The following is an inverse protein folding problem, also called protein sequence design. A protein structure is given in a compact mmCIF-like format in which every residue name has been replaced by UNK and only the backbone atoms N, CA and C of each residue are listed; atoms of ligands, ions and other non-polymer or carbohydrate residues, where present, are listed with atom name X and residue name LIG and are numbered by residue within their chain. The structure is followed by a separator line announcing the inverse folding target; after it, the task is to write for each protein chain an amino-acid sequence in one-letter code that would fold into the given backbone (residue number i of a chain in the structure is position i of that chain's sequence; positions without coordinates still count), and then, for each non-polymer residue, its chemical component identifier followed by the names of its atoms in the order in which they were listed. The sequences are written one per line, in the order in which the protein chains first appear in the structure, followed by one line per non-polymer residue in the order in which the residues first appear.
data_IF_507918520324
#
_entry.id   IF_507918520324
#
_cell.length_a   1.000
_cell.length_b   1.000
_cell.length_c   1.000
_cell.angle_alpha   90.00
_cell.angle_beta   90.00
_cell.angle_gamma   90.00
#
_symmetry.space_group_name_H-M   'P 1'
#
loop_
_entity.id
_entity.type
_entity.pdbx_description
1 polymer ?
#
# COMPACT_ATOMS: atom_id res chain seq x y z
N UNK A 1 -5.11 -2.36 -0.57
CA UNK A 1 -4.70 -1.38 0.10
C UNK A 1 -2.52 -1.63 -0.32
N UNK A 2 -2.38 0.15 -0.07
CA UNK A 2 -0.93 -0.22 -0.26
C UNK A 2 -0.23 0.30 1.40
N UNK A 3 1.02 -0.28 1.53
CA UNK A 3 1.69 0.46 2.62
C UNK A 3 2.93 0.86 2.13
N UNK A 4 3.84 2.00 2.64
CA UNK A 4 4.80 2.56 2.14
C UNK A 4 5.85 2.47 3.76
N UNK A 5 6.70 1.40 3.37
CA UNK A 5 8.28 1.54 4.86
C UNK A 5 9.27 1.98 3.99
N UNK A 6 9.60 3.01 5.12
CA UNK A 6 10.82 3.62 4.94
C UNK A 6 11.39 3.84 6.16
N UNK A 7 12.54 3.34 5.75
CA UNK A 7 13.85 4.03 6.87
C UNK A 7 13.57 5.50 7.83
N UNK A 8 13.72 5.47 9.20
CA UNK A 8 13.56 6.69 9.68
C UNK A 8 15.10 7.51 8.75
N UNK A 9 16.05 7.40 8.28
CA UNK A 9 17.12 8.19 7.42
C UNK A 9 16.35 8.55 6.51
N UNK A 10 15.62 8.06 5.83
CA UNK A 10 14.87 8.44 4.47
C UNK A 10 13.41 9.06 4.39
N UNK A 11 13.07 9.10 5.60
CA UNK A 11 11.57 9.95 6.40
C UNK A 11 11.68 10.92 5.45
N UNK A 12 12.03 12.13 6.03
CA UNK A 12 12.90 13.29 5.79
C UNK A 12 12.16 13.55 3.85
N UNK A 13 13.29 12.71 3.20
CA UNK A 13 13.46 12.59 1.71
C UNK A 13 11.53 12.33 1.05
N UNK A 14 11.22 11.62 1.53
CA UNK A 14 9.59 10.76 1.52
C UNK A 14 8.75 12.22 1.91
N UNK A 15 9.10 12.67 2.91
CA UNK A 15 8.13 14.08 3.21
C UNK A 15 8.10 15.11 2.11
N UNK A 16 9.75 15.83 1.38
CA UNK A 16 9.88 16.33 1.00
C UNK A 16 9.48 15.99 -0.82
N UNK A 17 9.51 14.83 -0.98
CA UNK A 17 8.96 14.35 -2.05
C UNK A 17 7.17 14.79 -2.29
N UNK A 18 6.41 14.31 -1.26
CA UNK A 18 5.15 14.87 -1.01
C UNK A 18 4.93 16.39 -1.13
N UNK A 19 5.61 17.08 -0.38
CA UNK A 19 6.08 18.33 -0.47
C UNK A 19 6.00 19.56 -1.58
N UNK A 20 6.95 18.53 -2.48
CA UNK A 20 6.83 19.05 -3.68
C UNK A 20 5.69 18.69 -4.86
N UNK A 21 5.13 17.70 -4.90
CA UNK A 21 4.01 17.50 -5.54
C UNK A 21 2.91 18.35 -4.85
N UNK A 22 2.78 18.79 -3.97
CA UNK A 22 1.86 19.39 -3.11
C UNK A 22 1.67 20.98 -4.04
N UNK A 23 3.11 21.63 -4.00
CA UNK A 23 3.82 22.46 -4.49
C UNK A 23 3.26 22.53 -6.22
N UNK A 24 3.95 21.69 -6.50
CA UNK A 24 3.33 21.68 -8.44
C UNK A 24 1.73 21.65 -8.57
N UNK A 25 1.22 21.11 -7.24
CA UNK A 25 -0.44 21.01 -7.34
C UNK A 25 -0.93 21.92 -7.10
N UNK A 26 -0.03 23.11 -6.63
CA UNK A 26 -0.97 23.78 -5.78
C UNK A 26 -2.15 23.93 -4.42
N UNK A 27 -1.80 22.31 -3.94
CA UNK A 27 -2.35 22.16 -3.12
C UNK A 27 -1.69 22.65 -1.43
N UNK A 28 -2.94 23.13 -0.79
CA UNK A 28 -2.36 23.86 0.48
C UNK A 28 -2.24 22.61 1.66
N UNK A 29 -0.84 23.27 2.50
CA UNK A 29 -0.18 22.62 3.42
C UNK A 29 -0.79 21.54 4.45
N UNK A 30 -2.35 22.27 4.63
CA UNK A 30 -3.10 21.46 5.64
C UNK A 30 -4.06 20.49 4.59
N UNK A 31 -4.01 20.75 3.27
CA UNK A 31 -4.86 19.50 2.41
C UNK A 31 -3.94 18.69 2.27
N UNK A 32 -4.37 17.20 2.51
CA UNK A 32 -3.85 15.38 2.27
C UNK A 32 -3.90 15.91 0.67
N UNK A 33 -2.74 15.42 0.11
CA UNK A 33 -2.50 14.99 -1.48
C UNK A 33 -3.51 13.38 -1.35
N UNK A 34 -4.54 13.60 -2.13
CA UNK A 34 -5.07 12.52 -2.51
C UNK A 34 -5.45 12.62 -3.95
N UNK A 35 -5.28 10.91 -4.44
CA UNK A 35 -5.11 10.71 -6.15
C UNK A 35 -6.18 11.28 -6.65
N UNK A 36 -7.57 10.77 -6.06
CA UNK A 36 -8.70 10.67 -6.79
C UNK A 36 -8.95 11.74 -7.11
N UNK A 37 -8.86 13.58 -5.95
CA UNK A 37 -9.19 14.59 -6.10
C UNK A 37 -8.23 15.25 -6.67
N UNK A 38 -6.49 15.19 -6.79
CA UNK A 38 -5.53 16.01 -7.69
C UNK A 38 -4.45 15.52 -8.09
N UNK A 39 -4.70 14.08 -8.95
CA UNK A 39 -4.46 13.37 -9.92
C UNK A 39 -5.13 12.73 -10.64
N UNK A 40 -5.74 13.72 -11.67
CA UNK A 40 -7.17 13.69 -12.27
C UNK A 40 -6.91 13.47 -13.82
N UNK A 41 -5.33 13.86 -13.90
CA UNK A 41 -5.38 14.29 -15.65
C UNK A 41 -3.76 12.75 -15.76
N UNK A 42 -3.51 12.25 -16.70
CA UNK A 42 -2.22 11.22 -16.82
C UNK A 42 -1.29 12.03 -16.86
N UNK A 43 -0.42 13.54 -17.13
CA UNK A 43 0.44 14.69 -16.78
C UNK A 43 0.54 14.15 -15.61
N UNK A 44 -0.02 14.64 -14.22
CA UNK A 44 -0.24 14.84 -13.15
C UNK A 44 0.17 13.30 -12.58
N UNK A 45 -0.77 12.52 -13.08
CA UNK A 45 -0.21 11.13 -12.54
C UNK A 45 1.37 10.46 -12.73
N UNK A 46 1.96 10.85 -14.29
CA UNK A 46 3.00 10.69 -14.54
C UNK A 46 3.68 11.73 -13.68
N UNK A 47 3.82 12.34 -13.30
CA UNK A 47 4.38 13.48 -12.53
C UNK A 47 4.63 13.06 -10.84
N UNK A 48 3.24 12.57 -10.31
CA UNK A 48 3.56 11.91 -9.16
C UNK A 48 4.10 10.75 -9.04
N UNK A 49 4.10 9.86 -10.29
CA UNK A 49 4.89 8.76 -10.06
C UNK A 49 6.56 8.66 -10.21
N UNK A 50 6.99 9.85 -11.20
CA UNK A 50 8.37 10.33 -11.71
C UNK A 50 8.57 11.03 -9.89
N UNK A 51 8.25 11.49 -9.66
CA UNK A 51 8.60 12.34 -8.24
C UNK A 51 8.35 11.46 -7.33
N UNK A 52 7.81 10.05 -7.12
CA UNK A 52 7.91 9.17 -6.08
C UNK A 52 8.59 8.05 -6.10
N UNK A 53 9.18 7.78 -7.54
CA UNK A 53 9.85 6.45 -8.09
C UNK A 53 11.71 7.01 -7.34
N UNK A 54 11.82 7.94 -7.57
CA UNK A 54 13.14 9.00 -6.85
C UNK A 54 13.30 8.93 -5.17
N UNK A 55 12.43 8.37 -4.65
CA UNK A 55 12.43 8.23 -3.29
C UNK A 55 13.29 7.37 -2.25
N UNK A 56 14.42 7.32 -1.86
CA UNK A 56 15.26 5.83 -2.39
C UNK A 56 14.53 5.24 -0.31
N UNK A 57 15.02 4.01 -0.10
CA UNK A 57 14.81 3.27 0.72
C UNK A 57 13.42 3.00 1.09
N UNK A 58 12.22 3.63 0.02
CA UNK A 58 11.13 3.23 0.07
C UNK A 58 11.22 1.25 -0.41
N UNK A 59 9.66 0.80 0.51
CA UNK A 59 9.32 -0.19 0.17
C UNK A 59 8.02 -0.39 0.23
N UNK A 60 7.28 -0.97 -0.97
CA UNK A 60 5.89 -0.95 -1.08
C UNK A 60 5.84 -2.78 -0.95
N UNK A 61 4.66 -2.19 0.13
CA UNK A 61 3.84 -3.76 0.09
C UNK A 61 2.18 -3.20 -0.33
N UNK A 62 1.47 -3.91 -1.51
CA UNK A 62 0.43 -4.12 -1.47
C UNK A 62 -0.68 -5.12 -1.11
N UNK A 63 -1.70 -5.44 -0.69
CA UNK A 63 -2.90 -5.98 -0.66
C UNK A 63 -3.96 -5.72 -1.74
N UNK A 64 -4.35 -7.16 -2.52
CA UNK A 64 -5.05 -6.70 -3.54
C UNK A 64 -5.92 -7.84 -3.17
N UNK A 65 -7.67 -7.07 -3.86
CA UNK A 65 -8.57 -8.05 -3.14
C UNK A 65 -9.52 -7.86 -4.38
N UNK A 66 -9.98 -9.11 -5.70
CA UNK A 66 -10.57 -8.83 -6.47
C UNK A 66 -12.14 -9.81 -5.31
N UNK A 67 -12.90 -8.02 -5.41
CA UNK A 67 -14.37 -8.80 -4.64
C UNK A 67 -15.13 -10.14 -5.24
N UNK A 68 -15.05 -10.02 -6.84
CA UNK A 68 -15.60 -11.26 -7.35
C UNK A 68 -15.18 -12.16 -7.47
N UNK A 69 -13.71 -12.41 -6.92
CA UNK A 69 -12.92 -14.11 -6.53
C UNK A 69 -13.30 -14.36 -5.06
N UNK A 70 -14.08 -13.37 -3.98
CA UNK A 70 -14.81 -14.00 -3.41
C UNK A 70 -16.40 -14.99 -2.96
N UNK A 71 -16.34 -16.01 -2.41
CA UNK A 71 -17.42 -16.36 -2.60
C UNK A 71 -18.01 -15.75 -1.87
N UNK A 72 -19.84 -15.79 -2.91
CA UNK A 72 -21.10 -15.12 -2.47
C UNK A 72 -21.51 -15.26 -1.07
N UNK A 73 -21.59 -16.63 -0.55
CA UNK A 73 -21.92 -16.84 1.03
C UNK A 73 -20.81 -16.06 2.21
N UNK A 74 -19.36 -15.59 2.04
CA UNK A 74 -18.75 -15.26 2.96
C UNK A 74 -19.42 -13.94 3.39
N UNK A 75 -19.03 -13.61 4.47
CA UNK A 75 -19.79 -13.05 5.69
C UNK A 75 -19.17 -11.72 4.96
N UNK A 76 -17.78 -11.23 5.19
CA UNK A 76 -16.76 -10.71 4.53
C UNK A 76 -17.23 -9.72 3.36
N UNK A 77 -18.28 -10.20 2.63
CA UNK A 77 -18.63 -9.47 1.40
C UNK A 77 -19.68 -8.97 1.71
N UNK A 78 -20.55 -8.68 3.20
CA UNK A 78 -21.44 -7.77 2.99
C UNK A 78 -21.39 -7.07 4.58
N UNK A 79 -20.15 -7.03 5.06
CA UNK A 79 -19.25 -6.59 6.35
C UNK A 79 -18.07 -5.68 5.97
N UNK A 80 -18.42 -4.51 5.22
CA UNK A 80 -17.17 -3.91 5.27
C UNK A 80 -16.17 -3.65 6.02
N UNK A 81 -16.38 -3.58 7.34
CA UNK A 81 -15.62 -3.11 8.32
C UNK A 81 -14.87 -4.99 8.95
N UNK A 82 -15.45 -5.67 8.76
CA UNK A 82 -14.70 -7.19 8.51
C UNK A 82 -13.85 -7.41 7.59
N UNK A 83 -14.46 -7.07 6.54
CA UNK A 83 -13.46 -7.09 5.52
C UNK A 83 -12.13 -5.94 5.26
N UNK A 84 -12.33 -4.59 5.78
CA UNK A 84 -11.40 -3.66 6.51
C UNK A 84 -9.90 -4.20 7.21
N UNK A 85 -11.05 -5.38 8.58
CA UNK A 85 -9.93 -5.67 9.96
C UNK A 85 -9.27 -6.55 8.77
N UNK A 86 -9.79 -7.46 8.15
CA UNK A 86 -9.25 -8.92 7.78
C UNK A 86 -7.81 -8.30 6.64
N UNK A 87 -8.10 -7.30 5.76
CA UNK A 87 -7.51 -6.08 4.62
C UNK A 87 -6.32 -5.55 5.31
N UNK A 88 -6.15 -4.98 6.60
CA UNK A 88 -5.54 -4.27 7.36
C UNK A 88 -4.45 -5.92 8.19
N UNK A 89 -5.58 -6.62 8.34
CA UNK A 89 -4.38 -7.50 9.13
C UNK A 89 -3.46 -8.51 8.23
N UNK A 90 -3.62 -8.36 7.42
CA UNK A 90 -2.52 -9.11 6.18
C UNK A 90 -1.70 -8.07 5.67
N UNK A 91 -2.22 -6.74 5.68
CA UNK A 91 -1.15 -5.30 5.03
C UNK A 91 0.13 -5.93 6.51
N UNK A 92 -0.32 -5.61 7.75
CA UNK A 92 0.54 -5.53 8.73
C UNK A 92 1.30 -6.65 8.73
N UNK A 93 1.02 -8.12 8.48
CA UNK A 93 1.94 -8.97 8.41
C UNK A 93 3.08 -9.06 7.42
N UNK A 94 1.93 -8.37 6.01
CA UNK A 94 3.29 -8.11 5.18
C UNK A 94 4.14 -7.02 5.48
N UNK A 95 3.58 -6.25 5.85
CA UNK A 95 4.64 -5.00 6.98
C UNK A 95 5.90 -5.65 7.71
N UNK A 96 5.33 -6.11 8.51
CA UNK A 96 6.42 -7.36 9.13
C UNK A 96 7.21 -8.10 8.55
N UNK A 97 7.00 -8.99 7.61
CA UNK A 97 7.70 -9.61 6.70
C UNK A 97 8.95 -8.56 6.03
N UNK A 98 8.17 -7.53 5.50
CA UNK A 98 8.79 -6.39 5.46
C UNK A 98 9.95 -5.66 6.12
N UNK A 99 10.19 -5.99 7.26
CA UNK A 99 11.04 -5.39 8.28
C UNK A 99 11.76 -6.62 9.00
N UNK A 100 11.59 -7.73 8.77
CA UNK A 100 12.17 -8.76 9.01
C UNK A 100 13.53 -9.24 8.21
N UNK A 101 12.94 -8.98 6.23
CA UNK A 101 14.27 -8.94 5.65
C UNK A 101 14.55 -7.20 5.13
N UNK A 102 13.97 -6.32 5.86
CA UNK A 102 14.92 -4.67 5.56
C UNK A 102 16.32 -5.09 6.07
N UNK A 103 17.80 -4.58 5.24
CA UNK A 103 19.01 -4.53 5.61
C UNK A 103 19.32 -3.60 6.44
N UNK A 104 20.18 -3.83 7.62
CA UNK A 104 20.39 -3.70 8.41
C UNK A 104 20.47 -4.23 9.83
N UNK A 105 20.43 -3.92 11.11
CA UNK A 105 19.95 -4.13 12.42
C UNK A 105 19.27 -3.84 13.56
N UNK A 106 18.28 -2.46 13.47
CA UNK A 106 17.50 -2.11 13.22
C UNK A 106 16.10 -2.57 12.73
N UNK A 107 15.22 -3.54 12.47
CA UNK A 107 14.39 -3.85 11.92
C UNK A 107 13.06 -3.53 12.51
N UNK A 108 12.75 -3.00 13.30
CA UNK A 108 11.51 -2.76 14.08
C UNK A 108 11.19 -1.71 13.29
N UNK A 109 9.46 -1.99 13.46
CA UNK A 109 8.61 -1.12 12.84
C UNK A 109 7.25 -0.30 13.50
N UNK A 110 7.03 0.48 13.48
CA UNK A 110 6.07 1.45 14.09
C UNK A 110 5.03 2.21 12.91
N UNK A 111 3.95 0.96 13.17
CA UNK A 111 2.95 1.14 11.91
C UNK A 111 1.81 2.12 12.17
N UNK A 112 1.54 2.80 11.14
CA UNK A 112 0.34 4.05 11.25
C UNK A 112 -0.58 3.80 10.09
N UNK A 113 -1.84 3.47 10.20
CA UNK A 113 -2.98 3.63 9.20
C UNK A 113 -3.57 4.75 9.38
N UNK A 114 -4.28 4.79 7.65
CA UNK A 114 -4.91 6.01 7.95
C UNK A 114 -6.22 5.81 8.63
N UNK A 115 -6.78 7.10 8.99
CA UNK A 115 -8.07 7.14 9.82
C UNK A 115 -9.05 7.19 8.53
N UNK A 116 -10.00 6.20 8.91
CA UNK A 116 -11.15 6.25 7.57
C UNK A 116 -12.34 6.40 8.89
N UNK A 117 -13.28 7.53 8.04
CA UNK A 117 -14.42 8.03 8.83
C UNK A 117 -15.22 7.12 8.80
N UNK A 118 -15.91 6.42 10.30
CA UNK A 118 -17.21 5.67 10.32
C UNK A 118 -16.45 4.26 10.50
N UNK A 119 -14.91 4.33 10.83
CA UNK A 119 -14.82 3.04 10.86
C UNK A 119 -14.10 2.66 12.58
N UNK A 120 -14.44 1.66 13.04
CA UNK A 120 -14.39 1.83 14.79
C UNK A 120 -13.10 1.09 14.96
N UNK A 121 -11.67 2.00 15.23
CA UNK A 121 -10.20 2.00 15.36
C UNK A 121 -9.82 0.82 16.02
N UNK A 122 -10.80 1.03 17.53
CA UNK A 122 -10.49 -0.34 18.26
C UNK A 122 -11.23 -1.24 18.45
N UNK A 123 -12.20 -1.63 17.44
CA UNK A 123 -12.23 -2.98 17.33
C UNK A 123 -11.27 -3.48 16.09
N UNK A 124 -10.63 -2.64 15.90
CA UNK A 124 -9.76 -2.60 14.49
C UNK A 124 -8.43 -3.64 15.09
N UNK A 125 -8.01 -2.57 16.10
CA UNK A 125 -6.56 -2.87 17.09
C UNK A 125 -7.37 -4.61 17.77
N UNK A 126 -8.53 -4.70 18.54
CA UNK A 126 -8.53 -5.71 18.95
C UNK A 126 -8.27 -7.32 17.88
N UNK A 127 -8.82 -6.94 16.83
CA UNK A 127 -8.86 -7.59 15.65
C UNK A 127 -7.12 -7.96 15.13
N UNK A 128 -6.28 -7.22 15.40
CA UNK A 128 -5.29 -7.13 15.04
C UNK A 128 -4.43 -7.85 16.23
N UNK A 129 -4.72 -7.39 17.50
CA UNK A 129 -4.42 -8.32 18.83
C UNK A 129 -4.77 -10.02 18.89
N UNK A 130 -6.01 -10.23 18.09
CA UNK A 130 -6.56 -11.52 17.87
C UNK A 130 -5.39 -12.30 17.16
N UNK A 131 -5.20 -11.60 16.35
CA UNK A 131 -4.32 -12.09 14.80
C UNK A 131 -2.89 -12.70 15.53
N UNK A 132 -2.31 -11.75 16.00
CA UNK A 132 -1.13 -12.05 17.24
C UNK A 132 -1.06 -13.26 17.96
N UNK A 133 -1.78 -13.33 18.15
CA UNK A 133 -2.06 -14.80 19.18
C UNK A 133 -2.49 -16.47 18.39
N UNK A 134 -2.44 -16.00 16.91
CA UNK A 134 -2.77 -17.34 16.20
C UNK A 134 -1.18 -17.47 15.26
N UNK A 135 -1.18 -18.79 15.07
CA UNK A 135 0.11 -19.58 14.66
C UNK A 135 0.37 -18.61 13.31
N UNK A 136 1.36 -17.74 12.96
CA UNK A 136 1.84 -17.22 11.42
C UNK A 136 3.26 -17.18 11.25
N UNK A 137 3.70 -17.04 9.94
CA UNK A 137 4.99 -16.67 9.81
C UNK A 137 5.75 -15.41 10.23
N UNK A 138 4.70 -14.74 10.89
CA UNK A 138 5.33 -13.16 11.19
C UNK A 138 6.20 -13.17 12.73
N UNK A 139 7.02 -12.77 12.76
CA UNK A 139 7.75 -11.89 13.85
C UNK A 139 7.08 -11.22 14.40
N UNK A 140 5.59 -10.94 15.30
CA UNK A 140 5.03 -9.81 16.14
C UNK A 140 6.02 -9.15 16.88
N UNK A 141 7.49 -9.46 16.96
CA UNK A 141 8.37 -8.75 18.23
C UNK A 141 9.08 -7.45 17.42
N UNK A 142 9.04 -7.86 15.86
CA UNK A 142 9.34 -6.57 15.36
C UNK A 142 8.66 -5.54 15.42
N UNK A 143 7.15 -4.87 15.91
CA UNK A 143 5.99 -4.33 15.65
C UNK A 143 6.47 -3.45 16.94
N UNK A 144 6.93 -2.35 16.77
CA UNK A 144 7.09 -0.85 17.67
C UNK A 144 5.95 -0.55 18.58
N UNK A 145 5.26 -0.97 19.45
CA UNK A 145 4.13 -0.86 20.35
C UNK A 145 2.56 -1.06 19.48
N UNK A 146 1.49 -0.15 19.66
CA UNK A 146 0.25 -0.96 19.08
C UNK A 146 0.43 0.53 17.86
N UNK A 147 -0.35 -0.23 16.71
CA UNK A 147 -0.47 0.30 15.66
C UNK A 147 -1.67 1.39 16.35
N UNK A 148 -0.96 2.75 15.09
CA UNK A 148 -1.80 3.71 15.63
C UNK A 148 -2.40 4.15 13.87
N UNK A 149 -3.70 5.12 14.28
CA UNK A 149 -4.63 5.43 13.34
C UNK A 149 -4.60 7.21 13.39
N UNK A 150 -4.03 7.23 11.96
CA UNK A 150 -3.57 8.93 12.31
C UNK A 150 -4.32 9.94 10.90
N UNK A 151 -4.23 11.05 11.04
CA UNK A 151 -4.76 11.73 9.81
C UNK A 151 -4.18 11.97 8.18
N UNK A 152 -4.58 11.69 7.32
CA UNK A 152 -3.53 11.37 5.98
C UNK A 152 -2.90 13.19 6.21
N UNK A 153 -3.62 14.34 6.30
CA UNK A 153 -3.02 15.63 5.93
C UNK A 153 -1.84 15.59 6.73
N UNK A 154 -1.55 14.96 8.08
CA UNK A 154 -0.27 15.30 9.07
C UNK A 154 0.76 14.03 8.92
N UNK A 155 0.52 13.35 7.56
CA UNK A 155 1.50 11.80 7.83
C UNK A 155 1.79 12.09 5.67
N UNK A 156 3.02 12.26 5.13
CA UNK A 156 3.31 11.89 4.12
C UNK A 156 3.78 10.88 3.70
N UNK A 157 4.07 9.60 4.33
CA UNK A 157 3.75 8.37 4.47
C UNK A 157 2.37 7.92 3.87
N UNK A 158 1.20 8.09 4.52
CA UNK A 158 0.26 7.64 3.95
C UNK A 158 -0.41 8.86 3.15
N UNK A 159 -0.05 9.88 2.99
CA UNK A 159 -0.54 10.29 1.70
C UNK A 159 0.25 9.98 0.04
N UNK A 160 1.80 9.24 0.52
CA UNK A 160 2.27 8.32 -0.63
C UNK A 160 1.76 7.06 -0.63
N UNK A 161 1.39 6.42 0.51
CA UNK A 161 0.44 5.31 0.20
C UNK A 161 -0.97 5.25 -0.42
N UNK A 162 -1.49 6.52 -0.54
CA UNK A 162 -2.60 6.77 -1.33
C UNK A 162 -2.67 6.92 -2.91
N UNK A 163 -1.10 7.84 -3.22
CA UNK A 163 -0.89 7.81 -4.77
C UNK A 163 -0.43 6.34 -4.94
N UNK A 164 0.41 5.54 -4.43
CA UNK A 164 0.61 3.94 -4.86
C UNK A 164 -0.29 2.87 -4.98
N UNK A 165 -1.34 3.51 -3.95
CA UNK A 165 -3.07 2.78 -4.16
C UNK A 165 -3.24 3.19 -5.74
N UNK A 166 -3.48 4.20 -5.73
CA UNK A 166 -3.88 4.92 -7.09
C UNK A 166 -3.01 4.61 -8.47
N UNK A 167 -1.58 4.34 -8.29
CA UNK A 167 -1.23 3.87 -9.09
C UNK A 167 -1.13 2.57 -9.81
N UNK A 168 -1.68 1.63 -8.81
CA UNK A 168 -2.00 -0.25 -9.10
C UNK A 168 -3.04 -0.16 -9.17
N UNK A 169 -4.05 0.81 -8.84
CA UNK A 169 -5.30 0.82 -9.79
C UNK A 169 -5.61 1.18 -10.86
N UNK A 170 -4.68 1.97 -11.51
CA UNK A 170 -4.56 2.71 -12.83
C UNK A 170 -4.26 1.67 -13.45
N UNK A 171 -3.12 0.73 -13.04
CA UNK A 171 -2.62 0.08 -13.71
C UNK A 171 -3.24 -1.54 -14.07
N UNK A 172 -4.58 -1.64 -13.36
CA UNK A 172 -5.18 -2.97 -13.08
C UNK A 172 -6.59 -2.51 -13.00
N UNK A 173 -7.31 -1.49 -12.85
CA UNK A 173 -8.69 -1.13 -13.64
C UNK A 173 -8.87 -1.00 -15.12
N UNK A 174 -9.56 -0.91 -15.68
CA UNK A 174 -9.66 -0.40 -16.83
C UNK A 174 -10.40 0.56 -16.91
N UNK A 175 -10.12 1.67 -17.55
CA UNK A 175 -10.77 3.07 -17.32
C UNK A 175 -12.32 3.04 -18.52
N UNK A 176 -12.74 3.79 -18.81
CA UNK A 176 -14.40 4.22 -19.40
C UNK A 176 -14.04 3.52 -20.54
N UNK A 177 -13.03 3.89 -21.14
CA UNK A 177 -12.65 3.16 -22.84
C UNK A 177 -12.11 1.61 -22.68
N UNK A 178 -11.57 1.16 -21.26
CA UNK A 178 -11.15 -0.26 -22.04
C UNK A 178 -9.45 -0.11 -21.50
N UNK A 179 -8.80 1.12 -21.36
CA UNK A 179 -7.55 1.43 -21.40
C UNK A 179 -6.78 1.35 -19.95
N UNK A 180 -5.58 0.79 -19.82
CA UNK A 180 -4.98 1.13 -18.43
C UNK A 180 -3.76 2.03 -18.13
N UNK A 181 -3.35 2.45 -16.98
CA UNK A 181 -2.04 3.00 -17.28
C UNK A 181 -1.20 2.92 -16.12
N UNK A 182 -0.69 1.16 -16.76
CA UNK A 182 0.40 0.94 -16.00
C UNK A 182 1.81 1.48 -16.03
N UNK A 183 2.06 2.27 -16.66
CA UNK A 183 3.43 3.26 -17.23
C UNK A 183 3.93 3.84 -15.54
N UNK A 184 2.37 3.75 -14.74
CA UNK A 184 2.94 4.72 -13.39
C UNK A 184 3.20 3.67 -12.32
N UNK A 185 2.21 2.73 -12.38
CA UNK A 185 2.58 1.84 -11.72
C UNK A 185 4.36 1.01 -12.06
N UNK A 186 4.59 1.05 -13.34
CA UNK A 186 5.86 0.02 -13.79
C UNK A 186 7.06 1.53 -13.25
N UNK A 187 6.78 2.28 -13.33
CA UNK A 187 7.74 3.34 -12.93
C UNK A 187 8.17 3.36 -11.21
N UNK A 188 7.26 2.96 -10.05
CA UNK A 188 7.45 2.55 -8.93
C UNK A 188 7.72 0.95 -8.48
N UNK A 189 7.75 -0.01 -9.84
CA UNK A 189 7.94 -1.49 -9.04
C UNK A 189 9.37 -1.32 -9.01
N UNK A 190 10.33 -1.11 -8.78
CA UNK A 190 11.61 -1.17 -8.08
C UNK A 190 11.24 -1.11 -6.62
N UNK A 191 11.12 -0.37 -6.39
CA UNK A 191 10.57 -0.33 -4.62
C UNK A 191 9.64 -1.19 -4.03
N UNK A 192 8.73 -1.95 -4.94
CA UNK A 192 8.10 -3.50 -4.69
C UNK A 192 9.38 -4.24 -3.43
N UNK A 193 8.96 -4.86 -2.46
CA UNK A 193 9.35 -5.54 -1.57
C UNK A 193 9.31 -6.62 -2.67
N UNK A 194 10.47 -7.65 -2.75
CA UNK A 194 10.98 -8.72 -3.84
C UNK A 194 11.37 -9.72 -2.71
N UNK A 195 11.30 -11.38 -3.75
CA UNK A 195 12.30 -12.39 -2.82
C UNK A 195 13.69 -12.02 -3.23
N UNK A 196 14.56 -12.08 -1.79
CA UNK A 196 15.39 -11.66 -2.32
C UNK A 196 16.76 -12.73 -3.00
N UNK A 197 16.00 -14.06 -2.96
CA UNK A 197 16.72 -15.02 -4.30
C UNK A 197 16.06 -14.86 -5.82
N UNK A 198 15.16 -14.87 -6.04
CA UNK A 198 13.81 -14.97 -7.23
C UNK A 198 13.58 -13.48 -7.54
N UNK A 199 13.87 -12.69 -6.62
CA UNK A 199 13.55 -11.27 -7.35
C UNK A 199 11.91 -10.95 -7.57
N UNK A 200 11.05 -12.06 -7.38
CA UNK A 200 9.43 -11.92 -7.19
C UNK A 200 8.96 -11.35 -6.23
N UNK A 201 8.00 -10.23 -7.18
CA UNK A 201 7.49 -9.39 -6.23
C UNK A 201 5.92 -10.08 -5.64
N UNK A 202 5.36 -11.33 -6.22
CA UNK A 202 4.03 -11.93 -5.76
C UNK A 202 4.64 -12.57 -4.86
N UNK A 203 2.99 -12.67 -3.56
CA UNK A 203 3.33 -13.35 -2.48
C UNK A 203 4.25 -12.55 -1.38
N UNK A 204 5.61 -11.71 -1.76
CA UNK A 204 5.90 -10.97 -0.74
C UNK A 204 5.54 -9.47 -1.24
N UNK A 205 5.76 -7.82 -1.60
CA UNK A 205 5.04 -7.01 -1.96
C UNK A 205 4.01 -6.97 -2.70
N UNK A 206 3.26 -8.09 -3.33
CA UNK A 206 1.94 -7.89 -3.98
C UNK A 206 1.67 -9.41 -3.12
N UNK A 207 0.51 -9.05 -2.07
CA UNK A 207 0.06 -9.83 -1.80
C UNK A 207 -1.55 -9.78 -2.25
N UNK A 208 -2.09 -10.78 -3.37
CA UNK A 208 -3.02 -10.66 -3.97
C UNK A 208 -4.31 -12.03 -3.98
N UNK A 209 -5.38 -11.30 -3.63
CA UNK A 209 -6.76 -12.43 -3.01
C UNK A 209 -7.93 -12.43 -4.30
N UNK A 210 -7.21 -12.83 -5.22
CA UNK A 210 -8.12 -12.60 -6.88
C UNK A 210 -8.43 -13.91 -7.35
N UNK A 211 -9.30 -14.29 -8.64
CA UNK A 211 -8.73 -15.63 -9.51
C UNK A 211 -7.57 -15.98 -9.71
N UNK A 212 -7.56 -17.06 -10.66
CA UNK A 212 -5.62 -17.17 -10.79
C UNK A 212 -5.65 -16.61 -12.31
N UNK A 213 -6.54 -16.44 -13.06
CA UNK A 213 -6.63 -15.17 -14.10
C UNK A 213 -6.56 -13.84 -14.05
N UNK A 214 -7.14 -13.09 -12.84
CA UNK A 214 -7.50 -11.74 -12.76
C UNK A 214 -5.98 -10.79 -13.29
N UNK A 215 -4.69 -11.57 -12.73
CA UNK A 215 -3.83 -10.75 -13.07
C UNK A 215 -3.11 -11.10 -14.68
N UNK A 216 -3.16 -12.35 -15.02
CA UNK A 216 -2.63 -13.16 -16.43
C UNK A 216 -3.69 -11.91 -17.51
N UNK A 217 -5.17 -11.83 -17.29
CA UNK A 217 -5.74 -11.09 -18.08
C UNK A 217 -4.81 -10.00 -18.29
N UNK A 218 -4.29 -8.98 -17.81
CA UNK A 218 -3.88 -7.86 -17.94
C UNK A 218 -2.43 -7.56 -19.07
N UNK A 219 -3.08 -6.73 -20.00
CA UNK A 219 -2.32 -6.87 -21.44
C UNK A 219 -0.68 -6.61 -21.18
N UNK A 220 0.06 -5.61 -20.05
CA UNK A 220 1.10 -5.55 -19.45
C UNK A 220 1.62 -6.41 -18.39
N UNK A 221 0.57 -7.50 -18.14
CA UNK A 221 1.50 -8.36 -17.04
C UNK A 221 2.10 -9.51 -17.44
N UNK A 222 3.54 -9.79 -17.64
CA UNK A 222 4.04 -10.67 -18.49
C UNK A 222 4.76 -11.82 -17.76
N UNK A 223 4.03 -11.88 -16.33
CA UNK A 223 4.39 -12.82 -15.58
C UNK A 223 5.50 -13.14 -14.58
N UNK A 224 6.44 -12.75 -15.19
CA UNK A 224 7.61 -12.78 -14.82
C UNK A 224 8.28 -11.71 -14.49
N UNK A 225 8.44 -11.16 -12.85
CA UNK A 225 9.70 -10.32 -12.40
C UNK A 225 9.04 -10.52 -11.04
#
# INVERSE_FOLDING_TARGET
MAAVIVPDTHREGLAAAVAKIKEEFSIPPRVALHWSDHCKTFPRRQYVANVLAGVDGVKLNYVVFEKAAIPQKATILTDGVRFYNYTAGIALERILLTAAAFPGEDRRVQVQYGHVRGFDHEKTLEYLWKKRGQKSLVDWSLLVGDPTFVDASRNSGLQAADQYAGMLRSAICPDKHGGYEEAHFLRVAHQMRRHPETGRAWGYGLKVMARDDAFQSLPWWTGKK
#
